data_IF_639586601970
#
_entry.id   IF_639586601970
#
_cell.length_a   1.000
_cell.length_b   1.000
_cell.length_c   1.000
_cell.angle_alpha   90.00
_cell.angle_beta   90.00
_cell.angle_gamma   90.00
#
_symmetry.space_group_name_H-M   'P 1'
#
loop_
_entity.id
_entity.type
_entity.pdbx_description
1 polymer ?
#
# COMPACT_ATOMS: atom_id res chain seq x y z
N UNK A 1 -19.71 1.12 -8.57
CA UNK A 1 -18.72 1.57 -8.84
C UNK A 1 -18.47 1.97 -10.57
N UNK A 2 -18.24 3.10 -11.02
CA UNK A 2 -18.10 3.68 -11.67
C UNK A 2 -16.59 3.53 -12.41
N UNK A 3 -15.77 2.11 -12.86
CA UNK A 3 -14.38 2.61 -13.62
C UNK A 3 -14.25 2.88 -14.73
N UNK A 4 -13.09 4.18 -14.52
CA UNK A 4 -12.92 4.76 -15.95
C UNK A 4 -11.35 4.69 -16.12
N UNK A 5 -11.17 3.83 -17.28
CA UNK A 5 -9.40 3.27 -17.45
C UNK A 5 -9.19 1.93 -17.15
N UNK A 6 -8.39 1.14 -17.85
CA UNK A 6 -7.72 0.20 -17.19
C UNK A 6 -6.65 0.74 -15.41
N UNK A 7 -6.90 0.58 -14.45
CA UNK A 7 -6.20 0.54 -13.55
C UNK A 7 -4.73 0.23 -13.65
N UNK A 8 -4.49 1.31 -13.91
CA UNK A 8 -2.89 0.79 -13.95
C UNK A 8 -1.97 0.44 -12.40
N UNK A 9 -2.71 0.87 -11.15
CA UNK A 9 -2.10 1.21 -9.84
C UNK A 9 -3.15 0.47 -9.42
N UNK A 10 -2.69 0.09 -7.68
CA UNK A 10 -3.87 -0.69 -6.67
C UNK A 10 -3.76 0.06 -5.65
N UNK A 11 -3.84 0.45 -4.45
CA UNK A 11 -3.59 0.76 -3.29
C UNK A 11 -3.93 -0.36 -2.38
N UNK A 12 -3.63 -0.58 -1.17
CA UNK A 12 -3.44 -2.24 -0.70
C UNK A 12 -2.82 -1.24 0.85
N UNK A 13 -3.97 -1.12 1.94
CA UNK A 13 -3.69 -0.43 3.10
C UNK A 13 -3.32 -1.77 3.94
N UNK A 14 -2.07 -1.77 4.72
CA UNK A 14 -0.97 -2.08 5.66
C UNK A 14 -1.80 -1.29 7.21
N UNK A 15 -2.64 -1.84 7.86
CA UNK A 15 -2.64 -1.17 8.79
C UNK A 15 -1.72 -1.80 9.88
N UNK A 16 -1.26 -0.96 10.78
CA UNK A 16 -0.20 -0.58 11.87
C UNK A 16 -0.62 -0.68 13.48
N UNK A 17 -2.19 -0.69 13.53
CA UNK A 17 -2.91 -0.19 14.25
C UNK A 17 -2.50 -1.66 15.40
N UNK A 18 -2.59 -1.69 17.02
CA UNK A 18 -2.63 -2.51 17.39
C UNK A 18 -3.85 -3.60 18.16
N UNK A 19 -5.18 -2.85 17.33
CA UNK A 19 -6.21 -3.78 17.83
C UNK A 19 -7.26 -3.79 16.66
N UNK A 20 -8.31 -4.28 16.35
CA UNK A 20 -9.02 -4.72 14.77
C UNK A 20 -9.93 -3.35 15.26
N UNK A 21 -10.55 -3.07 16.29
CA UNK A 21 -11.21 -1.79 16.40
C UNK A 21 -10.30 -0.35 15.96
N UNK A 22 -9.85 -0.23 15.99
CA UNK A 22 -8.88 0.70 14.97
C UNK A 22 -8.33 1.02 14.09
N UNK A 23 -7.64 -0.47 13.32
CA UNK A 23 -8.19 -0.53 12.26
C UNK A 23 -9.34 -0.62 11.26
N UNK A 24 -10.43 -1.06 12.20
CA UNK A 24 -11.66 -1.31 11.29
C UNK A 24 -12.29 0.62 11.16
N UNK A 25 -12.38 1.20 12.15
CA UNK A 25 -12.32 2.39 12.69
C UNK A 25 -11.66 3.31 11.58
N UNK A 26 -10.49 3.26 11.25
CA UNK A 26 -9.68 3.77 10.13
C UNK A 26 -9.62 3.97 8.73
N UNK A 27 -9.82 2.26 8.19
CA UNK A 27 -10.72 1.83 7.62
C UNK A 27 -11.53 2.20 6.53
N UNK A 28 -12.59 2.15 7.00
CA UNK A 28 -13.82 2.77 7.19
C UNK A 28 -14.61 4.07 7.26
N UNK A 29 -13.44 4.82 7.70
CA UNK A 29 -13.40 6.03 7.40
C UNK A 29 -13.67 7.33 5.76
N UNK A 30 -13.23 5.95 5.10
CA UNK A 30 -13.60 6.68 3.56
C UNK A 30 -12.52 6.42 2.34
N UNK A 31 -11.29 5.38 2.95
CA UNK A 31 -10.43 4.89 1.89
C UNK A 31 -11.27 3.78 0.68
N UNK A 32 -11.34 4.04 -0.55
CA UNK A 32 -11.78 2.74 -1.15
C UNK A 32 -10.76 1.82 -1.52
N UNK A 33 -9.78 1.71 -0.97
CA UNK A 33 -9.04 0.90 -1.36
C UNK A 33 -8.98 -0.36 -0.90
N UNK A 34 -8.37 -1.61 -1.17
CA UNK A 34 -8.00 -3.34 -0.75
C UNK A 34 -7.34 -2.68 0.59
N UNK A 35 -7.45 -3.98 1.94
CA UNK A 35 -7.08 -3.63 3.09
C UNK A 35 -6.48 -5.60 3.45
N UNK A 36 -5.38 -5.11 4.04
CA UNK A 36 -5.13 -6.73 4.51
C UNK A 36 -5.75 -6.80 5.69
N UNK A 37 -6.21 -8.14 5.40
CA UNK A 37 -7.43 -8.21 7.15
C UNK A 37 -6.51 -8.23 8.55
N UNK A 38 -7.14 -7.81 9.23
CA UNK A 38 -6.21 -7.37 10.54
C UNK A 38 -5.42 -8.86 11.47
N UNK A 39 -6.21 -9.92 11.27
CA UNK A 39 -5.63 -10.96 11.86
C UNK A 39 -4.96 -11.69 10.82
N UNK A 40 -4.38 -11.36 9.87
CA UNK A 40 -3.66 -12.04 8.69
C UNK A 40 -2.08 -11.63 8.76
N UNK A 41 -1.19 -12.80 9.27
CA UNK A 41 -0.10 -13.27 9.39
C UNK A 41 0.95 -12.20 8.68
N UNK A 42 0.48 -12.04 7.30
CA UNK A 42 0.89 -11.37 6.15
C UNK A 42 1.28 -9.76 6.08
N UNK A 43 0.26 -9.47 6.98
CA UNK A 43 0.76 -7.91 7.83
C UNK A 43 1.81 -7.78 8.28
N UNK A 44 2.05 -8.23 9.13
CA UNK A 44 2.97 -7.98 10.16
C UNK A 44 4.45 -8.58 9.25
N UNK A 45 4.64 -9.80 8.61
CA UNK A 45 5.53 -10.12 7.90
C UNK A 45 6.24 -9.37 6.72
N UNK A 46 4.96 -8.52 6.15
CA UNK A 46 5.16 -7.94 4.91
C UNK A 46 5.84 -6.18 5.50
N UNK A 47 5.47 -5.87 6.53
CA UNK A 47 6.02 -4.59 7.64
C UNK A 47 7.46 -4.98 7.53
N UNK A 48 7.76 -5.72 8.16
CA UNK A 48 9.10 -6.47 8.44
C UNK A 48 10.09 -6.87 6.95
N UNK A 49 9.49 -7.26 6.46
CA UNK A 49 10.03 -7.12 4.86
C UNK A 49 10.32 -6.13 4.60
N UNK A 50 9.47 -5.01 4.36
CA UNK A 50 9.74 -3.59 3.87
C UNK A 50 10.43 -2.94 4.88
N UNK A 51 10.78 -3.35 6.00
CA UNK A 51 11.46 -2.54 7.34
C UNK A 51 10.73 -1.66 7.56
N UNK A 52 9.32 -1.37 8.09
CA UNK A 52 8.81 -0.50 7.98
C UNK A 52 8.61 0.09 9.99
N UNK A 53 10.02 1.59 10.17
CA UNK A 53 10.15 1.83 11.19
C UNK A 53 9.38 2.83 11.87
N UNK A 54 8.51 3.40 10.97
CA UNK A 54 7.19 4.39 11.75
C UNK A 54 6.11 4.37 10.12
N UNK A 55 5.30 4.98 11.10
CA UNK A 55 3.96 5.81 10.10
C UNK A 55 4.02 7.14 9.62
N UNK A 56 3.42 7.80 8.80
CA UNK A 56 2.86 6.92 7.38
C UNK A 56 4.19 6.49 6.42
N UNK A 57 4.01 5.22 6.21
CA UNK A 57 4.74 4.56 4.86
C UNK A 57 4.28 4.46 3.80
N UNK A 58 4.68 4.88 2.72
CA UNK A 58 4.07 4.32 1.03
C UNK A 58 4.95 3.37 0.51
N UNK A 59 4.74 2.42 -0.44
CA UNK A 59 6.13 1.86 -1.18
C UNK A 59 5.15 1.01 -1.99
N UNK A 60 5.78 1.42 -3.31
CA UNK A 60 5.72 1.33 -4.99
C UNK A 60 6.33 -0.38 -4.82
N UNK A 61 5.18 -1.40 -5.45
CA UNK A 61 5.74 -2.20 -5.82
C UNK A 61 5.47 -2.65 -6.85
N UNK A 62 6.04 -2.80 -8.18
CA UNK A 62 6.33 -3.76 -9.58
C UNK A 62 5.50 -5.02 -9.35
N UNK A 63 3.61 -4.79 -9.65
CA UNK A 63 2.96 -5.99 -9.10
C UNK A 63 3.39 -7.92 -10.20
N UNK A 64 4.54 -7.62 -11.00
CA UNK A 64 4.91 -8.26 -12.46
C UNK A 64 6.05 -9.72 -11.36
N UNK A 65 6.93 -8.17 -11.01
CA UNK A 65 7.79 -8.95 -10.28
C UNK A 65 8.46 -8.58 -9.21
N UNK A 66 7.24 -7.84 -8.93
CA UNK A 66 7.48 -8.14 -6.80
C UNK A 66 8.82 -7.16 -6.47
N UNK A 67 9.07 -6.25 -7.31
CA UNK A 67 10.51 -5.46 -6.82
C UNK A 67 9.56 -4.10 -6.67
N UNK A 68 10.69 -3.31 -5.48
CA UNK A 68 10.56 -2.48 -4.83
C UNK A 68 11.01 -1.17 -5.57
N UNK A 69 9.92 -0.32 -6.29
CA UNK A 69 10.50 0.69 -7.32
C UNK A 69 10.36 1.70 -6.82
N UNK A 70 9.42 2.23 -5.43
CA UNK A 70 10.01 3.54 -4.40
C UNK A 70 9.85 2.51 -3.12
N UNK A 71 10.84 3.30 -2.30
CA UNK A 71 10.65 2.34 -1.13
C UNK A 71 10.12 3.50 -0.27
N UNK A 72 10.06 4.51 0.01
CA UNK A 72 9.16 5.80 0.37
C UNK A 72 8.86 7.00 -0.42
N UNK A 73 6.94 6.94 -0.67
CA UNK A 73 6.52 8.10 -1.71
C UNK A 73 5.81 9.24 -0.68
N UNK A 74 5.67 8.61 0.71
CA UNK A 74 4.99 9.95 1.42
C UNK A 74 5.88 11.23 0.94
N UNK A 75 4.97 12.06 1.02
CA UNK A 75 5.39 13.13 0.46
C UNK A 75 6.13 13.79 -0.95
N UNK A 76 5.95 12.57 -2.00
CA UNK A 76 6.58 12.50 -2.94
C UNK A 76 5.09 12.80 -4.17
N UNK A 77 5.24 13.62 -5.17
CA UNK A 77 3.99 13.73 -6.24
C UNK A 77 3.99 12.19 -6.54
N UNK A 78 2.66 12.10 -7.02
CA UNK A 78 2.37 10.62 -8.22
C UNK A 78 3.26 10.95 -9.34
N UNK A 79 4.20 9.97 -9.70
CA UNK A 79 4.80 10.28 -10.80
C UNK A 79 4.50 8.97 -11.78
N UNK A 80 3.64 8.40 -12.26
CA UNK A 80 3.32 6.87 -12.59
C UNK A 80 3.92 6.45 -13.96
N UNK A 81 4.65 7.70 -14.73
CA UNK A 81 5.86 7.57 -15.72
C UNK A 81 6.59 7.14 -15.08
N UNK A 82 7.51 7.96 -14.04
CA UNK A 82 8.56 6.97 -13.53
C UNK A 82 8.41 5.76 -12.89
N UNK A 83 7.47 5.56 -12.01
CA UNK A 83 7.06 3.80 -11.96
C UNK A 83 6.94 2.92 -13.01
N UNK A 84 6.30 3.53 -14.39
CA UNK A 84 6.53 2.56 -15.31
C UNK A 84 7.68 2.62 -16.26
N UNK A 85 8.66 3.00 -16.48
CA UNK A 85 10.06 3.03 -16.53
C UNK A 85 10.73 2.41 -15.78
N UNK A 86 10.56 1.88 -14.56
CA UNK A 86 11.42 1.15 -13.69
C UNK A 86 10.80 -0.18 -13.54
N UNK A 87 9.47 -0.72 -13.86
CA UNK A 87 8.33 -1.67 -14.23
C UNK A 87 9.40 -2.76 -15.36
N UNK A 88 10.38 -2.09 -16.11
CA UNK A 88 11.12 -2.34 -17.42
C UNK A 88 12.11 -4.16 -17.20
#
# INVERSE_FOLDING_TARGET
>A
YKTVGKNFVEVVFLSADHDEDGFRSYFQASHPWMAIDFEDDTRERLMATLKVSGIPRLVVIDANTGNIVEDNAVDKPLDLNQWRMACR
#
